data_IF_174267692028
#
_entry.id   IF_174267692028
#
_cell.length_a   1.000
_cell.length_b   1.000
_cell.length_c   1.000
_cell.angle_alpha   90.00
_cell.angle_beta   90.00
_cell.angle_gamma   90.00
#
_symmetry.space_group_name_H-M   'P 1'
#
loop_
_entity.id
_entity.type
_entity.pdbx_description
1 polymer ?
#
# COMPACT_ATOMS: atom_id res chain seq x y z
N UNK A 1 13.31 -8.35 22.85
CA UNK A 1 13.98 -10.08 22.87
C UNK A 1 14.81 -9.95 21.64
N UNK A 2 15.89 -9.70 22.29
CA UNK A 2 17.43 -10.05 21.25
C UNK A 2 17.56 -11.30 20.52
N UNK A 3 17.12 -11.72 19.49
CA UNK A 3 17.54 -12.62 19.35
C UNK A 3 18.95 -13.02 18.92
N UNK A 4 20.16 -13.61 19.88
CA UNK A 4 21.06 -13.88 19.57
C UNK A 4 21.39 -14.78 19.23
N UNK A 5 20.74 -14.67 17.55
CA UNK A 5 21.40 -15.70 16.67
C UNK A 5 22.46 -15.64 15.31
N UNK A 6 23.92 -16.05 15.28
CA UNK A 6 24.74 -16.03 14.40
C UNK A 6 24.28 -16.01 13.49
N UNK A 7 23.96 -15.39 12.44
CA UNK A 7 23.04 -15.31 10.82
C UNK A 7 24.38 -16.32 10.12
N UNK A 8 25.68 -15.81 10.31
CA UNK A 8 26.99 -16.73 9.68
C UNK A 8 27.34 -17.55 10.05
N UNK A 9 27.04 -18.56 11.39
CA UNK A 9 27.22 -20.08 11.51
C UNK A 9 25.69 -20.82 10.86
N UNK A 10 24.77 -20.27 10.74
CA UNK A 10 23.48 -20.58 10.09
C UNK A 10 23.78 -20.82 8.51
N UNK A 11 23.93 -19.69 7.85
CA UNK A 11 24.37 -19.63 6.71
C UNK A 11 25.38 -20.83 6.04
N UNK A 12 26.23 -20.78 7.32
CA UNK A 12 27.40 -22.43 7.19
C UNK A 12 26.75 -23.70 7.16
N UNK A 13 26.08 -23.56 7.44
CA UNK A 13 25.31 -25.23 7.34
C UNK A 13 24.14 -25.55 6.36
N UNK A 14 23.91 -24.43 5.45
CA UNK A 14 22.99 -24.61 4.74
C UNK A 14 23.44 -24.47 2.86
N UNK A 15 23.22 -25.69 2.57
CA UNK A 15 23.17 -25.14 0.45
C UNK A 15 22.52 -24.18 0.18
N UNK A 16 21.96 -23.50 -0.13
CA UNK A 16 21.04 -22.61 -0.95
C UNK A 16 21.03 -23.17 -2.31
N UNK A 17 19.57 -23.96 -2.52
CA UNK A 17 19.56 -24.42 -3.96
C UNK A 17 18.78 -23.85 -4.78
N UNK A 18 17.72 -22.98 -4.83
CA UNK A 18 16.87 -21.91 -5.36
C UNK A 18 16.75 -20.95 -4.51
N UNK A 19 16.65 -19.75 -5.00
CA UNK A 19 15.88 -18.45 -4.74
C UNK A 19 14.62 -18.22 -5.71
N UNK A 20 13.86 -18.08 -4.74
CA UNK A 20 12.12 -17.48 -5.63
C UNK A 20 12.10 -16.08 -4.83
N UNK A 21 12.25 -15.02 -5.96
CA UNK A 21 12.24 -13.59 -5.85
C UNK A 21 10.69 -13.35 -5.79
N UNK A 22 10.71 -12.27 -4.97
CA UNK A 22 9.55 -11.80 -4.66
C UNK A 22 8.29 -11.25 -5.82
N UNK A 23 7.47 -12.07 -6.41
CA UNK A 23 6.82 -12.33 -7.64
C UNK A 23 5.22 -11.63 -7.19
N UNK A 24 4.83 -10.42 -8.02
CA UNK A 24 3.72 -9.49 -7.09
C UNK A 24 2.01 -10.32 -7.75
N UNK A 25 2.31 -11.15 -8.46
CA UNK A 25 1.16 -12.30 -8.56
C UNK A 25 1.00 -13.16 -7.49
N UNK A 26 2.22 -14.07 -7.29
CA UNK A 26 2.31 -15.05 -6.15
C UNK A 26 2.10 -14.30 -4.71
N UNK A 27 2.79 -13.02 -4.98
CA UNK A 27 2.86 -12.00 -3.25
C UNK A 27 3.92 -12.86 -2.40
N UNK A 28 4.44 -13.67 -2.91
CA UNK A 28 5.46 -14.75 -1.76
C UNK A 28 6.88 -14.30 -2.50
N UNK A 29 7.81 -14.87 -1.75
CA UNK A 29 9.38 -15.44 -1.63
C UNK A 29 10.26 -16.18 -1.34
N UNK A 30 10.63 -16.86 -1.70
CA UNK A 30 10.82 -18.04 -0.61
C UNK A 30 12.65 -18.12 -1.22
N UNK A 31 12.91 -19.30 -0.22
CA UNK A 31 14.59 -20.37 -0.60
C UNK A 31 14.43 -21.37 -0.21
N UNK A 32 14.68 -22.47 -1.32
CA UNK A 32 15.29 -24.23 -1.05
C UNK A 32 16.41 -24.46 -0.40
N UNK A 33 16.60 -24.91 0.61
CA UNK A 33 17.99 -24.88 1.66
C UNK A 33 17.90 -26.40 1.48
N UNK A 34 19.29 -26.94 1.49
CA UNK A 34 19.70 -28.01 1.55
C UNK A 34 20.87 -28.18 3.44
N UNK A 35 19.90 -29.14 3.96
CA UNK A 35 21.49 -29.16 5.51
C UNK A 35 22.12 -30.06 5.05
N UNK A 36 23.75 -29.39 5.59
CA UNK A 36 25.20 -30.23 4.70
C UNK A 36 25.39 -30.97 5.64
N UNK A 37 24.65 -31.31 6.96
CA UNK A 37 24.69 -32.40 7.95
C UNK A 37 24.12 -33.84 7.95
N UNK A 38 22.76 -32.98 7.57
CA UNK A 38 22.08 -34.66 7.23
C UNK A 38 21.32 -34.56 5.71
N UNK A 39 21.93 -34.07 4.51
CA UNK A 39 21.12 -34.05 3.69
C UNK A 39 19.87 -33.53 3.83
N UNK A 40 18.91 -33.05 4.23
CA UNK A 40 17.69 -32.73 4.07
C UNK A 40 17.54 -31.74 3.88
N UNK A 41 16.48 -31.30 2.65
CA UNK A 41 16.00 -29.71 1.81
C UNK A 41 14.36 -29.32 2.75
N UNK A 42 14.35 -28.21 2.90
CA UNK A 42 13.45 -27.54 3.50
C UNK A 42 13.06 -26.57 2.53
N UNK A 43 11.61 -26.03 2.32
CA UNK A 43 11.58 -24.80 1.46
C UNK A 43 10.78 -23.97 2.44
N UNK A 44 11.63 -22.64 2.57
CA UNK A 44 10.69 -21.71 3.53
C UNK A 44 10.54 -20.39 2.80
N UNK A 45 9.11 -20.36 2.69
CA UNK A 45 8.37 -18.80 2.17
C UNK A 45 7.89 -18.13 3.36
N UNK A 46 8.15 -16.98 2.73
CA UNK A 46 7.68 -15.61 3.52
C UNK A 46 6.57 -14.73 2.38
N UNK A 47 5.16 -14.20 2.86
CA UNK A 47 4.85 -13.41 2.29
C UNK A 47 3.81 -12.64 2.78
N UNK A 48 2.92 -12.34 1.76
CA UNK A 48 1.47 -11.63 2.51
C UNK A 48 0.91 -12.65 2.54
N UNK A 49 0.21 -12.66 4.17
CA UNK A 49 -0.19 -13.23 5.46
C UNK A 49 -1.71 -14.25 5.01
N UNK A 50 -2.28 -13.84 4.02
CA UNK A 50 -3.14 -14.89 3.42
C UNK A 50 -3.10 -15.20 2.21
N UNK A 51 -2.33 -15.27 1.82
CA UNK A 51 -1.33 -16.03 0.73
C UNK A 51 -0.99 -17.04 0.96
N UNK A 52 0.08 -16.83 2.35
CA UNK A 52 0.84 -17.76 2.91
C UNK A 52 -0.31 -18.74 3.82
N UNK A 53 -1.38 -18.54 4.03
CA UNK A 53 -2.29 -19.13 5.12
C UNK A 53 -2.50 -20.02 4.54
N UNK A 54 -3.32 -19.60 3.35
CA UNK A 54 -3.84 -21.13 2.03
C UNK A 54 -2.92 -21.76 1.58
N UNK A 55 -1.78 -21.81 1.70
CA UNK A 55 -0.85 -22.91 1.21
C UNK A 55 -0.30 -23.87 2.01
N UNK A 56 -0.87 -23.79 3.64
CA UNK A 56 -0.69 -24.17 4.58
C UNK A 56 -1.49 -25.00 4.72
N UNK A 57 -1.35 -26.66 4.91
CA UNK A 57 -2.03 -27.53 5.48
C UNK A 57 -1.62 -27.75 7.39
N UNK A 58 -0.59 -27.29 7.68
CA UNK A 58 -1.18 -27.53 9.66
C UNK A 58 -0.15 -26.27 10.03
N UNK A 59 0.27 -26.38 11.27
CA UNK A 59 0.59 -25.00 11.85
C UNK A 59 1.39 -26.08 13.32
N UNK A 60 2.05 -24.74 13.55
CA UNK A 60 2.45 -25.31 14.79
C UNK A 60 1.49 -24.65 16.19
N UNK A 61 1.68 -25.10 17.35
CA UNK A 61 0.59 -25.38 18.44
C UNK A 61 1.60 -24.22 19.57
N UNK A 62 1.31 -23.66 20.50
CA UNK A 62 2.04 -23.32 21.20
C UNK A 62 3.11 -23.86 22.54
N UNK A 63 3.23 -25.18 22.33
CA UNK A 63 3.64 -26.47 22.34
C UNK A 63 4.83 -27.27 21.50
N UNK A 64 4.68 -26.52 20.83
CA UNK A 64 5.67 -26.82 19.20
C UNK A 64 5.06 -27.92 18.82
N UNK A 65 4.08 -28.57 19.14
CA UNK A 65 3.80 -29.90 17.87
C UNK A 65 3.12 -29.30 17.29
N UNK A 66 3.15 -30.39 15.77
CA UNK A 66 2.52 -29.98 14.80
C UNK A 66 0.97 -30.61 14.33
N UNK A 67 0.02 -29.63 13.87
CA UNK A 67 -1.14 -29.51 13.98
C UNK A 67 -2.00 -29.28 12.63
N UNK A 68 -3.30 -30.00 12.56
CA UNK A 68 -3.81 -30.07 10.62
C UNK A 68 -4.76 -28.85 11.09
N UNK A 69 -4.10 -27.62 9.96
CA UNK A 69 -4.73 -26.50 9.86
C UNK A 69 -6.26 -26.97 9.29
N UNK A 70 -7.56 -26.75 10.02
CA UNK A 70 -8.85 -26.63 9.70
C UNK A 70 -9.54 -25.30 9.70
N UNK A 71 -10.80 -26.06 8.98
CA UNK A 71 -11.16 -24.27 8.55
C UNK A 71 -11.65 -23.55 9.66
N UNK A 72 -12.04 -24.01 11.05
CA UNK A 72 -12.14 -22.78 12.19
C UNK A 72 -10.71 -22.25 12.69
N UNK A 73 -9.36 -23.13 12.13
CA UNK A 73 -8.28 -22.53 12.60
C UNK A 73 -8.02 -21.01 11.41
N UNK A 74 -8.35 -21.61 10.34
CA UNK A 74 -7.84 -20.68 9.38
C UNK A 74 -8.69 -19.54 9.22
N UNK A 75 -10.08 -19.59 9.92
CA UNK A 75 -11.08 -18.48 10.27
C UNK A 75 -10.72 -17.58 11.28
N UNK A 76 -9.92 -18.40 12.38
CA UNK A 76 -9.13 -17.55 13.08
C UNK A 76 -7.44 -16.71 12.55
N UNK A 77 -7.03 -17.30 11.55
CA UNK A 77 -5.71 -16.89 11.10
C UNK A 77 -6.14 -15.51 10.36
N UNK A 78 -7.73 -15.67 9.51
CA UNK A 78 -7.78 -14.29 9.00
C UNK A 78 -8.43 -13.17 9.63
N UNK A 79 -9.11 -13.66 10.79
CA UNK A 79 -9.27 -12.55 11.85
C UNK A 79 -8.07 -12.09 12.62
N UNK A 80 -7.07 -12.61 12.77
CA UNK A 80 -5.91 -12.22 13.31
C UNK A 80 -4.93 -11.08 12.33
N UNK A 81 -5.36 -11.57 10.91
CA UNK A 81 -4.69 -10.87 9.74
C UNK A 81 -5.35 -9.62 9.97
N UNK A 82 -6.80 -9.80 9.94
CA UNK A 82 -7.75 -8.66 10.09
C UNK A 82 -7.03 -7.74 11.21
N UNK A 83 -7.49 -8.32 12.12
CA UNK A 83 -7.22 -7.42 13.55
C UNK A 83 -5.79 -6.51 13.85
N UNK A 84 -5.02 -7.09 12.84
CA UNK A 84 -3.10 -6.55 12.89
C UNK A 84 -3.53 -5.17 11.61
N UNK A 85 -4.18 -5.81 10.79
CA UNK A 85 -4.09 -4.82 9.88
C UNK A 85 -5.23 -3.63 9.80
N UNK A 86 -6.03 -3.74 11.00
CA UNK A 86 -6.96 -2.94 11.32
C UNK A 86 -5.96 -1.84 12.48
N UNK A 87 -5.14 -2.51 13.07
CA UNK A 87 -4.06 -2.09 13.99
C UNK A 87 -3.00 -1.56 13.12
N UNK A 88 -2.87 -0.44 11.74
CA UNK A 88 -2.17 -0.73 11.12
C UNK A 88 -1.02 -1.42 10.74
N UNK A 89 -0.84 -2.44 10.59
CA UNK A 89 0.12 -3.33 10.65
C UNK A 89 0.03 -4.20 9.33
N UNK A 90 1.05 -4.26 8.41
CA UNK A 90 1.35 -5.03 7.56
C UNK A 90 1.79 -6.46 7.71
N UNK A 91 0.63 -7.28 7.62
CA UNK A 91 0.79 -8.56 8.33
C UNK A 91 1.71 -9.74 7.05
N UNK A 92 2.94 -10.11 7.78
CA UNK A 92 3.68 -10.64 6.79
C UNK A 92 3.59 -12.65 7.43
N UNK A 93 3.49 -13.34 6.72
CA UNK A 93 3.24 -14.73 7.54
C UNK A 93 4.37 -15.80 7.18
N UNK A 94 5.16 -16.69 7.85
CA UNK A 94 6.02 -17.49 7.68
C UNK A 94 5.58 -18.96 7.22
N UNK A 95 6.25 -20.11 6.47
CA UNK A 95 6.02 -21.12 6.64
C UNK A 95 6.70 -21.61 6.10
N UNK A 96 7.36 -23.07 6.54
CA UNK A 96 8.07 -24.04 5.78
C UNK A 96 7.79 -25.33 5.18
N UNK A 97 8.61 -26.20 5.27
CA UNK A 97 7.90 -27.86 4.28
C UNK A 97 9.49 -28.84 4.39
N UNK A 98 9.57 -29.28 4.93
CA UNK A 98 10.72 -30.76 4.30
C UNK A 98 10.19 -31.06 3.50
N UNK A 99 11.11 -31.11 2.31
CA UNK A 99 10.57 -32.05 1.30
C UNK A 99 11.22 -33.21 1.23
N UNK A 100 10.12 -34.55 1.06
CA UNK A 100 10.64 -35.81 1.46
C UNK A 100 11.33 -36.36 0.68
N UNK A 101 12.66 -37.50 1.22
CA UNK A 101 13.77 -37.76 0.35
C UNK A 101 13.11 -38.71 -1.06
N UNK A 102 11.62 -38.98 -1.26
CA UNK A 102 11.11 -39.94 -2.40
C UNK A 102 10.88 -38.75 -3.46
N UNK A 103 10.78 -37.21 -2.89
CA UNK A 103 10.55 -36.68 -4.15
C UNK A 103 11.80 -35.68 -4.49
N UNK A 104 12.72 -35.87 -3.44
CA UNK A 104 14.50 -35.33 -3.88
C UNK A 104 15.13 -36.03 -4.99
N UNK A 105 14.83 -37.01 -5.97
CA UNK A 105 15.34 -36.87 -6.75
C UNK A 105 14.57 -37.23 -8.39
N UNK A 106 13.37 -36.02 -8.03
CA UNK A 106 12.99 -35.52 -9.26
C UNK A 106 13.04 -34.43 -9.87
N UNK A 107 13.77 -34.63 -10.94
CA UNK A 107 14.14 -33.08 -11.91
C UNK A 107 13.53 -32.11 -11.97
N UNK A 108 12.55 -32.11 -11.06
CA UNK A 108 11.21 -30.99 -11.25
C UNK A 108 11.75 -29.74 -10.18
N UNK A 109 12.63 -30.45 -9.19
CA UNK A 109 12.71 -29.31 -7.81
C UNK A 109 13.77 -28.98 -8.29
N UNK A 110 14.89 -29.15 -9.67
CA UNK A 110 15.93 -28.36 -9.84
C UNK A 110 15.22 -27.14 -10.59
N UNK A 111 13.99 -27.05 -11.05
CA UNK A 111 13.22 -25.90 -11.69
C UNK A 111 12.41 -25.30 -10.72
N UNK A 112 12.86 -25.29 -9.26
CA UNK A 112 12.21 -24.52 -8.36
C UNK A 112 10.57 -24.58 -7.51
N UNK A 113 10.07 -25.14 -8.62
CA UNK A 113 8.57 -25.41 -8.50
C UNK A 113 8.26 -26.89 -7.41
N UNK A 114 8.29 -26.83 -6.07
CA UNK A 114 7.56 -27.48 -5.12
C UNK A 114 6.28 -27.64 -4.73
N UNK A 115 5.95 -28.68 -5.39
CA UNK A 115 4.75 -29.34 -5.84
C UNK A 115 3.46 -29.30 -4.01
N UNK A 116 2.48 -28.65 -4.21
CA UNK A 116 1.75 -28.93 -3.32
C UNK A 116 1.61 -28.30 -1.67
N UNK A 117 0.20 -27.57 -1.33
CA UNK A 117 -0.35 -27.03 -0.96
C UNK A 117 0.22 -27.41 0.54
N UNK A 118 0.78 -28.18 1.42
CA UNK A 118 1.12 -29.01 2.46
C UNK A 118 2.14 -28.34 3.08
N UNK A 119 2.29 -26.83 3.41
CA UNK A 119 3.25 -26.04 4.24
C UNK A 119 2.88 -26.26 5.35
N UNK A 120 3.86 -26.38 6.73
CA UNK A 120 3.75 -26.18 7.87
C UNK A 120 3.74 -24.21 8.41
N UNK A 121 2.34 -23.52 8.87
CA UNK A 121 2.28 -21.92 9.36
C UNK A 121 3.11 -22.05 10.44
N UNK A 122 4.17 -21.52 10.26
CA UNK A 122 5.43 -20.74 11.35
C UNK A 122 4.65 -19.66 12.15
N UNK A 123 3.56 -18.68 11.91
CA UNK A 123 2.88 -17.64 12.21
C UNK A 123 3.06 -16.56 11.52
N UNK A 124 2.31 -15.16 12.45
CA UNK A 124 2.23 -13.93 11.57
C UNK A 124 3.30 -12.86 12.40
N UNK A 125 3.59 -12.18 11.54
CA UNK A 125 4.74 -10.60 11.70
C UNK A 125 4.07 -9.41 11.15
N UNK A 126 3.18 -8.81 12.42
CA UNK A 126 2.56 -7.49 11.75
C UNK A 126 4.17 -6.21 11.87
N UNK A 127 4.28 -5.93 10.53
CA UNK A 127 4.93 -4.93 10.89
C UNK A 127 4.39 -3.06 10.31
N UNK A 128 4.46 -2.19 11.36
CA UNK A 128 4.42 -1.14 11.16
C UNK A 128 5.27 -0.26 10.72
N UNK A 129 4.72 0.57 9.48
CA UNK A 129 5.44 1.89 8.60
C UNK A 129 4.72 2.94 9.46
N UNK A 130 5.35 3.19 10.36
CA UNK A 130 4.51 4.51 10.96
C UNK A 130 4.42 6.00 9.73
N UNK A 131 3.28 6.42 10.08
CA UNK A 131 3.53 7.73 9.51
C UNK A 131 4.24 8.63 9.54
N UNK A 132 4.57 9.32 8.42
CA UNK A 132 6.13 10.34 8.91
C UNK A 132 4.56 11.69 10.34
N UNK A 133 5.94 12.00 10.94
CA UNK A 133 5.76 12.94 12.08
C UNK A 133 4.65 13.97 11.44
N UNK A 134 3.84 14.47 12.04
CA UNK A 134 3.19 15.83 11.57
C UNK A 134 2.17 15.63 10.28
N UNK A 135 2.05 14.69 9.38
CA UNK A 135 1.19 14.53 8.26
C UNK A 135 -0.27 14.86 8.76
N UNK A 136 -0.25 14.22 10.22
CA UNK A 136 -1.78 14.47 10.44
C UNK A 136 -2.45 16.34 10.41
N UNK A 137 -1.60 16.84 11.20
CA UNK A 137 -1.66 18.17 10.84
C UNK A 137 -1.81 18.74 9.41
N UNK A 138 -0.94 17.85 8.48
CA UNK A 138 -0.35 18.91 7.30
C UNK A 138 -2.61 18.50 6.51
N UNK A 139 -2.45 17.84 6.82
CA UNK A 139 -3.79 16.63 6.47
C UNK A 139 -4.61 17.50 6.88
N UNK A 140 -4.84 18.05 8.20
CA UNK A 140 -5.97 19.05 8.72
C UNK A 140 -5.67 20.75 7.97
N UNK A 141 -4.71 21.14 7.88
CA UNK A 141 -4.13 22.53 7.37
C UNK A 141 -4.94 22.55 5.49
N UNK A 142 -4.69 21.66 4.82
CA UNK A 142 -4.80 21.40 3.58
C UNK A 142 -6.57 21.12 3.68
N UNK A 143 -7.33 20.49 4.68
CA UNK A 143 -8.95 20.47 4.65
C UNK A 143 -9.17 21.48 5.04
N UNK A 144 -8.39 22.16 6.34
CA UNK A 144 -9.14 23.64 6.38
C UNK A 144 -8.92 24.66 5.38
N UNK A 145 -8.01 24.40 4.27
CA UNK A 145 -8.24 25.15 3.03
C UNK A 145 -9.00 25.04 2.09
N UNK A 146 -9.49 23.96 2.23
CA UNK A 146 -10.68 23.31 1.58
C UNK A 146 -10.66 22.39 0.24
N UNK A 147 -9.12 22.32 0.73
CA UNK A 147 -8.39 20.78 -0.27
C UNK A 147 -9.02 19.69 -0.01
N UNK A 148 -9.33 19.02 -1.12
CA UNK A 148 -9.81 17.11 -0.92
C UNK A 148 -8.74 16.31 -1.32
N UNK A 149 -8.31 15.75 0.16
CA UNK A 149 -7.16 14.62 0.08
C UNK A 149 -7.70 13.04 -0.15
N UNK A 150 -6.85 12.64 -1.30
CA UNK A 150 -7.12 11.41 -1.90
C UNK A 150 -5.61 10.59 -1.92
N UNK A 151 -5.94 9.68 -0.89
CA UNK A 151 -4.88 8.46 -0.50
C UNK A 151 -4.68 7.78 -2.04
N UNK A 152 -3.94 7.41 -2.93
CA UNK A 152 -4.02 6.04 -3.49
C UNK A 152 -2.74 4.94 -3.25
N UNK A 153 -3.30 4.02 -2.88
CA UNK A 153 -2.18 2.70 -2.65
C UNK A 153 -2.15 1.50 -2.64
N UNK A 154 -1.09 0.60 -2.74
CA UNK A 154 -1.34 -0.50 -3.38
C UNK A 154 -1.85 -1.61 -2.68
N UNK A 155 -1.77 -0.92 -1.19
CA UNK A 155 -1.43 -1.74 -0.17
C UNK A 155 -2.95 -2.85 -0.31
N UNK A 156 -3.21 -3.39 1.26
CA UNK A 156 -4.33 -4.33 1.09
C UNK A 156 -5.36 -3.21 1.77
N UNK A 157 -6.54 -3.43 1.68
CA UNK A 157 -8.09 -2.02 1.41
C UNK A 157 -8.04 -1.83 3.12
N UNK A 158 -7.45 -2.55 4.06
CA UNK A 158 -7.60 -2.80 5.76
C UNK A 158 -6.94 -2.23 5.94
N UNK A 159 -5.32 -2.34 5.66
CA UNK A 159 -3.92 -1.26 6.29
C UNK A 159 -4.48 0.26 5.54
N UNK A 160 -4.53 0.05 4.50
CA UNK A 160 -4.76 1.62 4.04
C UNK A 160 -6.11 1.72 4.62
N UNK A 161 -7.52 1.45 4.68
CA UNK A 161 -8.41 2.51 5.85
C UNK A 161 -7.42 2.74 7.09
N UNK A 162 -6.70 1.73 7.73
CA UNK A 162 -6.12 2.30 9.02
C UNK A 162 -5.85 3.18 8.94
N UNK A 163 -4.31 3.42 7.85
CA UNK A 163 -3.27 4.31 7.93
C UNK A 163 -4.19 5.52 7.31
N UNK A 164 -5.24 5.61 6.81
CA UNK A 164 -6.46 7.15 6.09
C UNK A 164 -6.94 7.69 7.46
N UNK A 165 -7.21 6.76 8.04
CA UNK A 165 -7.92 7.56 9.44
C UNK A 165 -6.85 7.90 10.34
N UNK A 166 -6.01 7.13 10.57
CA UNK A 166 -4.83 7.87 11.41
C UNK A 166 -3.99 8.67 10.95
N UNK A 167 -4.41 9.32 9.31
CA UNK A 167 -3.82 10.60 8.93
C UNK A 167 -4.69 11.84 9.15
N UNK A 168 -6.19 11.21 9.24
CA UNK A 168 -7.38 12.07 9.11
C UNK A 168 -8.21 12.14 8.16
N UNK A 169 -7.57 11.51 6.83
CA UNK A 169 -7.83 11.61 5.68
C UNK A 169 -9.66 10.59 5.79
N UNK A 170 -10.11 10.05 6.12
CA UNK A 170 -11.18 8.97 6.32
C UNK A 170 -11.13 9.30 8.13
N UNK A 171 -12.79 10.11 8.03
CA UNK A 171 -13.40 10.12 9.52
C UNK A 171 -14.19 8.67 10.31
N UNK A 172 -13.57 8.26 11.75
CA UNK A 172 -14.05 7.27 12.25
C UNK A 172 -15.84 7.16 12.46
N UNK A 173 -16.17 8.64 12.49
CA UNK A 173 -17.56 8.57 13.04
C UNK A 173 -18.57 9.47 11.79
N UNK A 174 -18.23 9.87 10.53
CA UNK A 174 -18.91 9.60 9.25
C UNK A 174 -19.39 8.51 9.10
N UNK A 175 -20.53 8.34 9.17
CA UNK A 175 -21.23 6.95 8.96
C UNK A 175 -20.96 6.47 7.25
N UNK A 176 -20.31 5.45 7.48
CA UNK A 176 -20.08 3.92 6.49
C UNK A 176 -20.66 5.08 5.24
N UNK A 177 -19.39 5.68 4.63
CA UNK A 177 -19.25 6.52 3.40
C UNK A 177 -19.17 5.57 2.26
N UNK A 178 -20.43 4.87 1.84
CA UNK A 178 -20.77 3.63 0.88
C UNK A 178 -19.99 4.83 -0.07
N UNK A 179 -18.69 3.92 -0.83
CA UNK A 179 -18.24 4.57 -1.99
C UNK A 179 -17.31 5.83 -1.48
N UNK A 180 -16.60 6.03 0.03
CA UNK A 180 -15.02 7.02 -0.44
C UNK A 180 -13.84 5.94 -0.38
N UNK A 181 -14.40 4.53 -0.34
CA UNK A 181 -12.97 3.59 -0.59
C UNK A 181 -13.28 2.41 -1.38
N UNK A 182 -12.21 2.45 -2.60
CA UNK A 182 -12.42 1.44 -3.60
C UNK A 182 -11.38 1.02 -3.80
N UNK A 183 -11.56 -0.29 -4.35
CA UNK A 183 -10.05 -1.24 -5.19
C UNK A 183 -10.21 -0.64 -5.96
N UNK A 184 -8.64 -0.42 -6.92
CA UNK A 184 -7.98 -0.32 -7.97
C UNK A 184 -8.45 -1.28 -9.06
N UNK A 185 -9.28 -2.39 -9.01
CA UNK A 185 -9.37 -3.30 -10.04
C UNK A 185 -11.32 -2.77 -10.61
N UNK A 186 -11.77 -2.57 -9.25
CA UNK A 186 -13.14 -1.93 -9.12
C UNK A 186 -13.63 -0.75 -9.89
N UNK A 187 -12.64 0.16 -9.64
CA UNK A 187 -12.65 1.60 -9.84
C UNK A 187 -12.48 1.57 -11.95
N UNK A 188 -11.38 0.58 -12.19
CA UNK A 188 -10.98 0.13 -13.43
C UNK A 188 -11.64 -0.66 -14.18
N UNK A 189 -12.56 -1.09 -14.12
CA UNK A 189 -14.17 -1.95 -14.37
C UNK A 189 -15.39 -1.17 -14.23
N UNK A 190 -15.46 -0.20 -13.77
CA UNK A 190 -16.34 1.31 -14.02
C UNK A 190 -15.83 1.61 -15.28
N UNK A 191 -17.30 2.18 -15.93
CA UNK A 191 -17.19 2.68 -16.96
C UNK A 191 -16.51 4.14 -17.24
N UNK A 192 -16.05 4.92 -18.20
CA UNK A 192 -15.61 6.17 -17.95
C UNK A 192 -16.68 7.31 -17.04
N UNK A 193 -17.82 6.91 -17.39
CA UNK A 193 -18.53 8.30 -17.07
C UNK A 193 -18.96 7.72 -15.56
N UNK A 194 -18.89 6.66 -14.75
CA UNK A 194 -19.01 5.99 -13.61
C UNK A 194 -17.80 7.17 -12.96
N UNK A 195 -16.95 6.21 -13.43
CA UNK A 195 -15.71 6.49 -12.75
C UNK A 195 -15.31 8.08 -12.40
N UNK A 196 -16.02 9.17 -13.27
CA UNK A 196 -15.86 10.26 -13.53
C UNK A 196 -17.17 10.70 -12.13
N UNK A 197 -18.28 10.09 -12.30
CA UNK A 197 -19.51 10.25 -11.18
C UNK A 197 -19.13 10.35 -10.06
N UNK A 198 -18.03 8.86 -9.79
CA UNK A 198 -17.64 8.49 -8.64
C UNK A 198 -16.51 9.39 -8.04
N UNK A 199 -15.57 9.83 -8.96
CA UNK A 199 -14.22 10.38 -8.21
C UNK A 199 -14.28 11.81 -7.32
N UNK A 200 -15.29 12.34 -7.19
CA UNK A 200 -15.57 13.24 -6.18
C UNK A 200 -15.54 12.76 -4.53
N UNK A 201 -16.40 11.73 -4.48
CA UNK A 201 -16.93 10.93 -3.40
C UNK A 201 -15.48 9.93 -2.86
N UNK A 202 -14.92 9.15 -3.86
CA UNK A 202 -13.56 8.54 -3.38
C UNK A 202 -12.34 9.90 -2.59
N UNK A 203 -11.83 8.80 -1.64
CA UNK A 203 -11.15 9.63 -0.57
C UNK A 203 -9.76 8.52 -0.43
N UNK A 204 -10.25 6.98 -0.89
CA UNK A 204 -8.92 6.01 -0.80
C UNK A 204 -9.42 5.20 -2.09
N UNK A 205 -8.54 4.91 -2.72
CA UNK A 205 -8.17 3.68 -3.35
C UNK A 205 -6.93 3.27 -2.57
N UNK A 206 -7.39 1.53 -2.52
CA UNK A 206 -6.62 0.28 -1.97
C UNK A 206 -6.43 -0.29 -3.47
N UNK A 207 -5.07 -1.64 -3.34
CA UNK A 207 -4.61 -2.42 -3.95
C UNK A 207 -4.23 -1.76 -5.44
N UNK A 208 -3.94 -0.76 -5.53
CA UNK A 208 -3.93 0.07 -6.85
C UNK A 208 -2.99 -0.05 -7.47
N UNK A 209 -2.91 -0.32 -9.01
CA UNK A 209 -1.59 -0.44 -10.12
C UNK A 209 -1.07 1.70 -10.13
N UNK A 210 -0.04 1.07 -11.27
CA UNK A 210 0.40 2.53 -11.87
C UNK A 210 -0.76 3.09 -12.65
N UNK A 211 -1.16 2.20 -13.31
CA UNK A 211 -2.30 2.61 -14.02
C UNK A 211 -3.61 3.57 -13.64
N UNK A 212 -3.99 2.45 -12.38
CA UNK A 212 -5.27 3.44 -11.86
C UNK A 212 -4.81 4.38 -11.23
N UNK A 213 -3.44 4.79 -11.11
CA UNK A 213 -3.09 6.23 -9.76
C UNK A 213 -3.73 7.21 -11.62
N UNK A 214 -3.17 6.97 -12.33
CA UNK A 214 -2.55 7.75 -13.37
C UNK A 214 -4.38 7.90 -14.06
N UNK A 215 -5.26 6.89 -13.99
CA UNK A 215 -6.59 6.43 -14.23
C UNK A 215 -7.76 7.82 -13.13
N UNK A 216 -7.41 7.42 -12.27
CA UNK A 216 -7.88 8.60 -10.91
C UNK A 216 -7.47 9.79 -11.24
N UNK A 217 -5.99 10.55 -11.68
CA UNK A 217 -6.02 11.77 -11.53
C UNK A 217 -6.74 12.44 -13.29
N UNK A 218 -6.63 11.45 -14.16
CA UNK A 218 -7.60 11.73 -15.82
C UNK A 218 -8.73 12.33 -15.26
N UNK A 219 -9.64 11.61 -14.97
CA UNK A 219 -10.58 11.46 -13.88
C UNK A 219 -10.92 13.05 -13.07
N UNK A 220 -10.50 13.34 -12.35
CA UNK A 220 -10.13 14.76 -11.57
C UNK A 220 -9.92 16.01 -12.49
N UNK A 221 -9.18 15.86 -13.62
CA UNK A 221 -8.85 16.85 -14.54
C UNK A 221 -9.97 16.91 -15.60
N UNK A 222 -10.93 15.65 -15.55
CA UNK A 222 -11.77 16.04 -16.51
C UNK A 222 -13.25 16.77 -15.73
N UNK A 223 -13.60 16.61 -14.65
CA UNK A 223 -14.13 17.11 -13.79
C UNK A 223 -13.63 18.87 -13.61
N UNK A 224 -12.68 19.13 -14.30
CA UNK A 224 -11.81 20.50 -14.02
C UNK A 224 -11.07 20.81 -12.90
N UNK A 225 -10.73 19.48 -12.11
CA UNK A 225 -9.75 20.03 -10.92
C UNK A 225 -8.62 20.20 -11.17
N UNK A 226 -7.90 20.88 -10.44
CA UNK A 226 -6.34 21.18 -10.14
C UNK A 226 -5.34 20.23 -9.09
N UNK A 227 -5.18 18.95 -9.63
CA UNK A 227 -4.31 17.97 -9.12
C UNK A 227 -2.85 17.80 -8.47
N UNK A 228 -2.48 18.01 -7.09
CA UNK A 228 -1.55 18.17 -6.73
C UNK A 228 -0.82 16.52 -6.20
N UNK A 229 0.43 16.18 -7.01
CA UNK A 229 1.24 14.91 -7.08
C UNK A 229 1.86 14.94 -6.58
N UNK A 230 2.69 13.56 -5.59
CA UNK A 230 4.06 13.57 -5.79
C UNK A 230 4.72 12.56 -6.86
N UNK A 231 6.17 12.12 -6.74
CA UNK A 231 6.33 12.07 -7.76
C UNK A 231 6.02 10.68 -8.39
N UNK A 232 5.39 9.78 -8.12
CA UNK A 232 4.71 8.73 -8.73
C UNK A 232 3.57 9.44 -9.70
N UNK A 233 3.20 10.73 -9.80
CA UNK A 233 2.03 10.78 -10.14
C UNK A 233 2.28 11.95 -11.42
N UNK A 234 4.25 12.15 -11.63
CA UNK A 234 4.67 13.48 -11.58
C UNK A 234 4.16 14.06 -13.31
N UNK A 235 3.92 12.74 -14.11
CA UNK A 235 3.38 12.91 -15.84
C UNK A 235 2.09 13.41 -15.90
N UNK A 236 1.47 13.01 -14.96
CA UNK A 236 -0.32 13.50 -14.99
C UNK A 236 -1.02 14.55 -13.94
N UNK A 237 -0.36 15.07 -12.89
CA UNK A 237 -0.22 16.29 -12.45
C UNK A 237 0.01 17.52 -12.37
N UNK A 238 -0.55 18.74 -11.95
CA UNK A 238 -0.68 19.51 -12.82
C UNK A 238 0.89 20.55 -11.75
N UNK A 239 0.97 20.07 -10.77
CA UNK A 239 1.63 20.28 -9.68
C UNK A 239 2.46 19.42 -8.94
N UNK A 240 3.44 19.06 -8.82
CA UNK A 240 4.41 18.15 -8.18
C UNK A 240 5.13 18.52 -7.48
N UNK A 241 5.69 17.88 -5.93
CA UNK A 241 5.67 18.06 -4.84
C UNK A 241 7.18 17.22 -4.79
N UNK A 242 8.11 18.02 -4.96
CA UNK A 242 9.68 17.24 -4.87
C UNK A 242 10.19 17.20 -3.34
N UNK A 243 9.94 17.48 -2.51
CA UNK A 243 10.35 17.09 -1.06
C UNK A 243 9.66 16.47 -0.38
N UNK A 244 8.75 15.69 -0.63
CA UNK A 244 7.79 14.48 0.07
C UNK A 244 7.33 15.14 1.06
N UNK A 245 7.26 16.84 1.38
CA UNK A 245 6.98 16.95 2.56
C UNK A 245 5.15 17.65 2.40
N UNK A 246 4.32 17.27 3.14
CA UNK A 246 2.86 17.49 3.35
C UNK A 246 2.53 18.85 3.37
N UNK A 247 3.31 19.38 4.29
CA UNK A 247 3.38 20.69 4.96
C UNK A 247 3.44 21.64 3.82
N UNK A 248 4.67 21.36 3.32
CA UNK A 248 5.33 22.21 1.82
C UNK A 248 3.83 22.56 1.17
N UNK A 249 2.68 21.70 0.78
CA UNK A 249 1.75 22.00 0.51
C UNK A 249 0.76 22.95 0.82
N UNK A 250 0.28 22.90 1.91
CA UNK A 250 -0.51 23.93 2.55
C UNK A 250 0.08 25.66 2.38
N UNK A 251 1.60 25.35 2.46
CA UNK A 251 2.47 26.53 2.44
C UNK A 251 2.04 27.11 1.13
N UNK A 252 2.44 26.08 -0.39
CA UNK A 252 2.69 26.82 -1.56
C UNK A 252 0.92 27.20 -2.12
N UNK A 253 0.05 26.82 -1.42
CA UNK A 253 -1.45 27.11 -1.77
C UNK A 253 -1.52 28.29 -1.18
N UNK A 254 -1.45 28.78 0.05
CA UNK A 254 -0.95 29.76 0.91
C UNK A 254 -0.77 31.31 -0.05
N UNK A 255 0.98 30.88 -0.51
CA UNK A 255 1.21 31.64 -1.22
C UNK A 255 0.51 31.83 -2.90
N UNK A 256 0.00 30.40 -3.08
CA UNK A 256 -0.86 30.81 -4.87
C UNK A 256 -1.79 31.72 -4.59
N UNK A 257 -2.72 31.79 -3.50
CA UNK A 257 -4.10 32.46 -3.68
C UNK A 257 -3.52 33.71 -2.86
N UNK A 258 -2.49 34.10 -2.31
CA UNK A 258 -2.06 35.64 -2.40
C UNK A 258 -1.55 36.33 -3.44
N UNK A 259 -0.92 35.44 -4.01
CA UNK A 259 -0.17 36.04 -5.23
C UNK A 259 -1.78 36.23 -7.05
N UNK A 260 -2.31 35.16 -6.55
CA UNK A 260 -3.67 35.29 -7.53
C UNK A 260 -4.23 36.86 -6.87
N UNK A 261 -4.87 36.83 -5.41
CA UNK A 261 -5.32 37.84 -5.11
C UNK A 261 -4.66 39.14 -5.60
N UNK A 262 -3.45 38.86 -5.55
CA UNK A 262 -2.42 40.50 -5.76
C UNK A 262 -2.36 40.58 -7.68
N UNK A 263 -2.31 39.43 -8.26
CA UNK A 263 -2.49 39.77 -9.75
C UNK A 263 -3.64 40.67 -10.24
N UNK A 264 -4.63 40.12 -9.48
CA UNK A 264 -6.50 41.00 -9.98
C UNK A 264 -5.93 42.00 -9.52
N UNK A 265 -5.82 42.50 -7.99
CA UNK A 265 -5.72 43.51 -7.63
C UNK A 265 -4.74 44.86 -8.86
N UNK A 266 -3.56 44.27 -8.84
CA UNK A 266 -2.58 44.81 -9.99
C UNK A 266 -3.18 45.26 -11.37
N UNK A 267 -3.72 44.51 -12.04
CA UNK A 267 -4.66 44.34 -13.27
C UNK A 267 -5.74 45.22 -13.34
N UNK A 268 -6.55 45.04 -12.00
CA UNK A 268 -7.50 46.25 -11.47
C UNK A 268 -6.94 47.80 -11.44
N UNK A 269 -5.86 48.14 -10.92
CA UNK A 269 -4.87 49.15 -10.91
C UNK A 269 -4.72 49.47 -12.45
N UNK A 270 -4.31 49.07 -12.81
CA UNK A 270 -3.42 49.07 -14.38
C UNK A 270 -4.57 49.33 -15.42
N UNK A 271 -6.13 48.88 -15.30
CA UNK A 271 -7.02 49.00 -16.35
C UNK A 271 -7.63 50.44 -15.50
N UNK A 272 -7.47 50.49 -14.75
CA UNK A 272 -8.04 51.68 -13.80
C UNK A 272 -7.18 53.41 -14.32
N UNK A 273 -6.21 53.07 -14.17
CA UNK A 273 -4.76 53.78 -14.60
C UNK A 273 -5.03 54.39 -16.28
N UNK A 274 -5.24 53.14 -16.70
CA UNK A 274 -5.56 53.25 -18.14
C UNK A 274 -6.51 54.35 -18.81
N UNK A 275 -7.84 53.59 -18.54
CA UNK A 275 -8.63 54.32 -18.78
C UNK A 275 -8.98 56.15 -18.22
N UNK A 276 -8.50 56.40 -16.68
CA UNK A 276 -8.32 57.21 -16.60
C UNK A 276 -7.41 58.36 -17.46
N UNK A 277 -6.34 57.52 -18.03
CA UNK A 277 -5.16 58.36 -19.00
C UNK A 277 -5.92 58.58 -20.09
N UNK A 278 -6.90 57.64 -20.41
CA UNK A 278 -7.89 58.21 -21.74
C UNK A 278 -8.04 59.07 -21.58
N UNK A 279 -9.56 59.31 -20.33
CA UNK A 279 -10.36 60.54 -20.45
C UNK A 279 -9.76 62.09 -20.27
N UNK A 280 -8.14 61.80 -19.86
CA UNK A 280 -7.56 63.22 -19.42
C UNK A 280 -7.28 63.78 -20.75
N UNK A 281 -6.78 62.79 -21.94
CA UNK A 281 -6.61 63.26 -23.05
C UNK A 281 -7.23 63.22 -24.29
N UNK A 282 -8.91 63.09 -23.77
CA UNK A 282 -9.74 63.05 -24.78
C UNK A 282 -10.27 64.67 -24.25
#
# INVERSE_FOLDING_TARGET
>A
MELNVDMDQIERNFNILHVEAFNSEKKKSGVLIKNITDGTIHANWKGAAEMISRMCSHYYDLEGNIKPLEHSDKEECDRIIEGMAASSLRCIAFAHKQVPKAEQEDHELMHGSVRDNSFILLGFVGLKDPCRPGIKKAVEDCQNAGMNIKKITGDNVFTAKAIATECGILHPNQEVDEGAVIKGEEFRNLTYEEQVERIEKIRLMARSSPFDKLLMVQCLRKKGHVVVGTEVTKESSDIVILDANFASVATVLKWGRCFYINIQKFIQFQLTANVAALMINL
#
